data_IF_602608868895
#
_entry.id   IF_602608868895
#
_cell.length_a   1.000
_cell.length_b   1.000
_cell.length_c   1.000
_cell.angle_alpha   90.00
_cell.angle_beta   90.00
_cell.angle_gamma   90.00
#
_symmetry.space_group_name_H-M   'P 1'
#
loop_
_entity.id
_entity.type
_entity.pdbx_description
1 polymer ?
#
# COMPACT_ATOMS: atom_id res chain seq x y z
N UNK A 1 12.60 -14.55 13.69
CA UNK A 1 11.58 -13.88 13.54
C UNK A 1 11.28 -13.91 11.98
N UNK A 2 12.69 -12.72 11.61
CA UNK A 2 12.13 -12.92 9.77
C UNK A 2 11.77 -14.11 9.08
N UNK A 3 12.18 -14.70 9.45
CA UNK A 3 11.82 -16.09 8.32
C UNK A 3 10.84 -17.11 8.68
N UNK A 4 10.54 -16.83 9.71
CA UNK A 4 9.24 -17.20 10.47
C UNK A 4 8.03 -16.66 10.43
N UNK A 5 8.44 -15.08 9.66
CA UNK A 5 7.36 -14.52 9.25
C UNK A 5 6.33 -13.70 10.60
N UNK A 6 7.17 -13.08 11.16
CA UNK A 6 6.82 -12.64 12.68
C UNK A 6 7.54 -11.57 13.14
N UNK A 7 8.42 -10.61 12.41
CA UNK A 7 9.16 -9.83 12.86
C UNK A 7 8.76 -8.30 12.49
N UNK A 8 8.20 -8.24 13.02
CA UNK A 8 6.81 -6.61 12.56
C UNK A 8 8.01 -5.56 12.43
N UNK A 9 9.03 -5.56 12.96
CA UNK A 9 10.03 -4.49 13.13
C UNK A 9 10.86 -4.16 12.09
N UNK A 10 11.12 -5.40 11.44
CA UNK A 10 12.23 -5.78 10.48
C UNK A 10 12.57 -3.99 9.65
N UNK A 11 11.57 -3.59 9.53
CA UNK A 11 11.71 -2.18 8.60
C UNK A 11 12.81 -1.06 9.55
N UNK A 12 13.30 -1.42 10.76
CA UNK A 12 14.33 -1.06 11.52
C UNK A 12 15.34 -1.30 11.64
N UNK A 13 15.50 -2.80 10.90
CA UNK A 13 16.75 -3.16 10.47
C UNK A 13 16.92 -3.62 9.00
N UNK A 14 16.46 -3.65 8.40
CA UNK A 14 16.69 -3.38 7.30
C UNK A 14 16.58 -1.97 6.27
N UNK A 15 17.08 -1.68 5.33
CA UNK A 15 16.81 -0.19 4.55
C UNK A 15 18.24 0.44 5.12
N UNK A 16 18.15 1.54 5.10
CA UNK A 16 19.03 2.96 5.83
C UNK A 16 18.91 3.46 7.07
N UNK A 17 19.85 3.11 7.87
CA UNK A 17 19.44 3.76 8.91
C UNK A 17 20.62 4.47 9.56
N UNK A 18 20.89 5.84 9.75
CA UNK A 18 21.57 6.63 10.83
C UNK A 18 21.38 6.37 12.33
N UNK A 19 23.13 6.13 11.85
CA UNK A 19 23.51 5.24 13.33
C UNK A 19 25.13 5.85 13.87
N UNK A 20 25.87 5.38 15.00
CA UNK A 20 27.11 5.66 15.66
C UNK A 20 27.95 4.08 15.50
N UNK A 21 28.65 3.78 15.11
CA UNK A 21 29.22 2.55 15.25
C UNK A 21 30.70 2.96 15.91
N UNK A 22 31.35 2.44 16.58
CA UNK A 22 32.49 2.99 17.53
C UNK A 22 32.34 4.96 18.00
N UNK A 23 31.64 5.62 18.03
CA UNK A 23 31.33 6.96 18.33
C UNK A 23 31.98 7.72 16.91
N UNK A 24 31.25 7.12 16.04
CA UNK A 24 31.31 7.38 14.37
C UNK A 24 29.88 7.37 13.70
N UNK A 25 29.55 8.59 13.52
CA UNK A 25 28.36 8.62 12.72
C UNK A 25 28.53 8.63 11.08
N UNK A 26 27.39 7.37 10.91
CA UNK A 26 27.34 7.14 9.85
C UNK A 26 25.90 6.46 9.17
N UNK A 27 26.13 5.74 7.91
CA UNK A 27 24.61 5.02 7.81
C UNK A 27 24.67 3.37 8.29
N UNK A 28 23.85 2.92 8.60
CA UNK A 28 23.76 1.47 8.49
C UNK A 28 22.89 1.00 7.77
N UNK A 29 23.40 -0.29 6.29
CA UNK A 29 22.45 -0.65 5.38
C UNK A 29 22.46 -1.66 5.28
N UNK A 30 21.12 -2.60 5.02
CA UNK A 30 20.56 -3.71 5.73
C UNK A 30 19.62 -4.27 4.37
N UNK A 31 19.87 -4.93 4.10
CA UNK A 31 18.85 -5.49 2.19
C UNK A 31 18.76 -7.48 3.08
N UNK A 32 17.73 -7.93 2.56
CA UNK A 32 17.50 -9.24 1.77
C UNK A 32 17.52 -9.66 0.70
N UNK A 33 18.67 -10.63 0.25
CA UNK A 33 18.67 -10.64 -1.17
C UNK A 33 19.69 -11.91 -0.62
N UNK A 34 18.67 -13.38 -0.73
CA UNK A 34 19.61 -15.02 -0.24
C UNK A 34 20.01 -15.64 -1.67
N UNK A 35 19.75 -15.19 -2.64
CA UNK A 35 20.23 -15.90 -3.80
C UNK A 35 21.40 -14.91 -4.18
N UNK A 36 21.61 -13.78 -4.24
CA UNK A 36 22.91 -12.78 -4.27
C UNK A 36 24.52 -13.32 -4.35
N UNK A 37 25.27 -13.28 -5.08
CA UNK A 37 26.55 -13.68 -5.73
C UNK A 37 27.31 -12.57 -4.45
N UNK A 38 27.17 -11.37 -4.11
CA UNK A 38 27.55 -10.16 -3.86
C UNK A 38 26.63 -9.22 -4.00
N UNK A 39 26.47 -8.30 -2.79
CA UNK A 39 25.74 -7.10 -2.92
C UNK A 39 26.95 -6.13 -2.61
N UNK A 40 26.76 -4.50 -3.03
CA UNK A 40 27.38 -3.33 -2.89
C UNK A 40 25.97 -2.50 -2.76
N UNK A 41 27.10 -1.18 -1.92
CA UNK A 41 26.23 -0.32 -1.87
C UNK A 41 26.87 1.13 -2.58
N UNK A 42 26.18 1.57 -3.46
CA UNK A 42 26.10 2.74 -4.44
C UNK A 42 25.61 3.52 -4.36
N UNK A 43 26.04 5.04 -4.50
CA UNK A 43 25.38 6.42 -4.17
C UNK A 43 25.98 7.47 -4.20
N UNK A 44 25.52 8.69 -3.86
CA UNK A 44 26.53 10.59 -3.99
C UNK A 44 27.73 10.07 -3.67
N UNK A 45 27.57 9.27 -2.38
CA UNK A 45 28.37 9.12 -1.45
C UNK A 45 30.31 9.00 -1.80
N UNK A 46 29.93 7.70 -2.83
CA UNK A 46 30.98 7.28 -3.67
C UNK A 46 30.77 7.38 -5.16
N UNK A 47 30.29 8.32 -5.44
CA UNK A 47 30.04 8.80 -7.06
C UNK A 47 29.84 7.45 -7.96
N UNK A 48 28.77 6.58 -7.37
CA UNK A 48 28.09 5.96 -8.06
C UNK A 48 28.89 4.56 -8.04
N UNK A 49 30.41 4.42 -7.77
CA UNK A 49 31.83 3.52 -7.43
C UNK A 49 30.93 1.99 -7.70
N UNK A 50 30.80 1.32 -7.97
CA UNK A 50 30.31 -0.22 -8.26
C UNK A 50 31.06 -1.04 -7.18
N UNK A 51 32.28 -0.68 -6.92
CA UNK A 51 33.19 -1.39 -6.32
C UNK A 51 33.31 -1.31 -4.86
N UNK A 52 33.53 -0.20 -4.49
CA UNK A 52 34.09 0.50 -3.33
C UNK A 52 33.19 0.00 -2.08
N UNK A 53 32.25 -0.14 -1.86
CA UNK A 53 31.18 -0.41 -0.50
C UNK A 53 30.65 -1.96 -0.75
N UNK A 54 31.40 -3.21 -1.01
CA UNK A 54 30.65 -4.37 -0.46
C UNK A 54 30.17 -4.50 0.77
N UNK A 55 28.51 -5.28 0.71
CA UNK A 55 28.57 -5.96 2.05
C UNK A 55 28.89 -7.45 2.43
N UNK A 56 28.36 -7.15 3.51
CA UNK A 56 28.70 -8.63 4.30
C UNK A 56 27.57 -9.26 4.45
N UNK A 57 27.65 -10.82 4.04
CA UNK A 57 26.95 -11.65 4.37
C UNK A 57 26.32 -12.29 5.84
N UNK A 58 25.10 -11.68 6.78
CA UNK A 58 25.12 -11.53 7.77
C UNK A 58 23.98 -13.18 7.81
N UNK A 59 24.83 -14.45 8.16
CA UNK A 59 24.86 -15.44 8.67
C UNK A 59 23.61 -16.27 7.44
N UNK A 60 23.24 -17.18 7.59
CA UNK A 60 22.51 -17.99 6.36
C UNK A 60 21.31 -17.56 5.93
N UNK A 61 20.42 -16.23 6.69
CA UNK A 61 19.29 -16.07 6.30
C UNK A 61 18.98 -14.83 5.17
N UNK A 62 20.47 -14.28 4.47
CA UNK A 62 20.30 -13.88 3.08
C UNK A 62 19.93 -12.59 3.40
N UNK A 63 20.72 -12.07 4.46
CA UNK A 63 20.58 -10.94 4.89
C UNK A 63 22.00 -10.28 4.90
N UNK A 64 22.05 -9.09 3.97
CA UNK A 64 23.32 -8.45 4.03
C UNK A 64 23.36 -7.46 4.55
N UNK A 65 24.41 -7.29 5.50
CA UNK A 65 24.93 -5.74 5.90
C UNK A 65 26.41 -4.78 6.01
N UNK A 66 26.09 -3.67 6.08
CA UNK A 66 27.03 -3.02 6.22
C UNK A 66 27.07 -1.26 6.66
N UNK A 67 27.54 -1.07 7.61
CA UNK A 67 28.15 0.44 8.20
C UNK A 67 29.10 0.86 7.27
N UNK A 68 28.45 2.37 7.18
CA UNK A 68 29.16 3.48 6.06
C UNK A 68 29.55 4.58 6.86
N UNK A 69 30.93 4.91 7.49
CA UNK A 69 30.83 6.33 7.63
C UNK A 69 30.72 7.19 7.18
N UNK A 70 30.00 8.65 7.82
CA UNK A 70 30.68 9.62 7.09
C UNK A 70 29.20 9.63 5.96
N UNK A 71 28.36 8.86 6.00
CA UNK A 71 27.25 9.15 4.84
C UNK A 71 26.36 10.09 6.16
N UNK A 72 25.50 10.58 5.39
CA UNK A 72 24.68 11.45 6.02
C UNK A 72 22.82 11.60 5.30
N UNK A 73 22.05 11.60 6.35
CA UNK A 73 20.52 12.22 5.37
C UNK A 73 20.79 12.94 4.30
N UNK A 74 19.87 12.64 3.13
CA UNK A 74 19.93 13.29 1.94
C UNK A 74 20.66 12.37 1.14
N UNK A 75 21.45 11.65 1.42
CA UNK A 75 22.10 10.91 0.63
C UNK A 75 21.30 9.80 -0.86
N UNK A 76 21.57 9.87 -1.52
CA UNK A 76 20.94 9.03 -2.78
C UNK A 76 21.72 7.47 -2.95
N UNK A 77 20.92 6.61 -2.89
CA UNK A 77 21.81 5.22 -3.11
C UNK A 77 20.87 4.21 -3.85
N UNK A 78 21.70 3.34 -4.48
CA UNK A 78 20.70 2.28 -4.65
C UNK A 78 21.75 0.75 -4.12
N UNK A 79 21.23 -0.84 -3.89
CA UNK A 79 22.17 -1.83 -4.11
C UNK A 79 22.41 -2.18 -5.32
N UNK A 80 23.28 -2.36 -5.77
CA UNK A 80 23.92 -3.60 -6.83
C UNK A 80 24.38 -4.69 -5.99
N UNK A 81 23.18 -5.20 -6.78
CA UNK A 81 22.87 -7.29 -6.98
C UNK A 81 23.99 -7.73 -7.72
N UNK A 82 24.78 -8.38 -7.38
CA UNK A 82 25.49 -9.18 -8.49
C UNK A 82 24.90 -10.61 -8.27
N UNK A 83 24.00 -10.55 -9.27
CA UNK A 83 23.23 -11.97 -9.50
C UNK A 83 24.12 -13.41 -9.88
N UNK A 84 24.02 -14.65 -9.57
CA UNK A 84 25.06 -15.58 -9.99
C UNK A 84 24.81 -16.36 -11.04
N UNK A 85 23.84 -15.39 -12.17
CA UNK A 85 24.05 -15.79 -13.33
C UNK A 85 24.84 -14.58 -14.03
N UNK A 86 25.67 -13.91 -13.59
CA UNK A 86 26.08 -13.12 -13.90
C UNK A 86 25.53 -11.42 -13.96
N UNK A 87 24.37 -11.08 -14.21
CA UNK A 87 23.91 -9.70 -14.10
C UNK A 87 24.18 -8.65 -13.10
N UNK A 88 24.05 -7.99 -13.54
CA UNK A 88 24.65 -6.41 -12.37
C UNK A 88 23.08 -6.29 -12.45
N UNK A 89 22.24 -5.90 -11.05
CA UNK A 89 20.61 -5.63 -10.76
C UNK A 89 21.00 -3.94 -10.19
N UNK A 90 20.47 -2.98 -10.44
CA UNK A 90 20.66 -1.76 -9.80
C UNK A 90 19.31 -1.70 -9.44
N UNK A 91 19.32 -1.97 -7.96
CA UNK A 91 17.91 -2.09 -6.57
C UNK A 91 17.35 -0.80 -6.07
N UNK A 92 16.22 -0.65 -6.08
CA UNK A 92 15.97 0.02 -5.34
C UNK A 92 15.97 -0.18 -3.60
N UNK A 93 15.84 0.24 -2.78
CA UNK A 93 15.62 -0.11 -1.36
C UNK A 93 14.15 -0.69 -0.97
N UNK A 94 13.86 -2.14 -1.06
CA UNK A 94 12.66 -2.24 -0.89
C UNK A 94 11.89 -1.75 0.85
N UNK A 95 13.24 -1.29 1.49
CA UNK A 95 12.32 -0.87 3.24
C UNK A 95 13.11 0.72 2.66
N UNK A 96 13.34 1.62 1.67
CA UNK A 96 13.42 3.24 1.66
C UNK A 96 12.18 3.92 2.20
N UNK A 97 12.60 5.09 2.84
CA UNK A 97 11.51 5.30 3.07
C UNK A 97 11.42 6.47 2.35
N UNK A 98 12.01 7.08 1.79
CA UNK A 98 12.07 8.30 0.88
C UNK A 98 13.14 7.66 -0.29
N UNK A 99 12.10 8.04 -1.52
CA UNK A 99 12.76 7.70 -2.68
C UNK A 99 12.69 9.32 -3.68
N UNK A 100 13.89 9.32 -4.49
CA UNK A 100 14.00 10.06 -5.60
C UNK A 100 13.20 10.47 -6.13
N UNK A 101 12.73 11.90 -6.59
CA UNK A 101 11.85 12.47 -7.60
C UNK A 101 11.91 11.93 -8.94
N UNK A 102 10.90 11.32 -9.13
CA UNK A 102 10.52 10.25 -10.92
C UNK A 102 10.87 11.47 -11.64
N UNK A 103 11.63 10.90 -12.84
CA UNK A 103 12.21 9.67 -13.16
C UNK A 103 13.19 8.98 -12.45
N UNK A 104 13.90 9.81 -11.84
CA UNK A 104 15.24 9.30 -10.58
C UNK A 104 14.29 7.90 -9.83
N UNK A 105 15.25 7.13 -9.85
CA UNK A 105 15.09 5.53 -8.67
C UNK A 105 15.64 5.00 -7.60
N UNK A 106 16.56 6.48 -7.37
CA UNK A 106 17.32 5.65 -6.38
C UNK A 106 16.42 5.69 -5.10
N UNK A 107 16.86 5.22 -3.92
CA UNK A 107 16.52 6.01 -2.27
C UNK A 107 17.24 6.87 -1.41
N UNK A 108 16.81 7.13 -0.74
CA UNK A 108 16.93 8.65 -0.32
C UNK A 108 17.03 8.16 1.37
N UNK A 109 18.44 8.43 1.76
CA UNK A 109 18.72 8.09 3.23
C UNK A 109 17.75 9.12 4.00
N UNK A 110 16.94 8.84 5.37
CA UNK A 110 16.11 9.86 5.39
C UNK A 110 15.63 9.43 7.01
N UNK A 111 15.56 10.26 8.18
CA UNK A 111 15.26 10.02 9.34
C UNK A 111 13.99 10.43 9.39
N UNK A 112 12.90 9.40 9.74
CA UNK A 112 11.43 9.44 9.74
C UNK A 112 10.89 9.65 11.42
N UNK A 113 11.64 9.49 12.05
CA UNK A 113 12.10 9.95 13.53
C UNK A 113 12.08 11.40 14.10
N UNK A 114 11.40 11.25 15.44
CA UNK A 114 11.64 12.65 15.72
C UNK A 114 10.41 13.78 15.66
N UNK A 115 9.39 13.22 14.61
CA UNK A 115 8.64 14.59 14.63
C UNK A 115 7.37 14.33 15.79
N UNK A 116 7.17 15.66 15.99
CA UNK A 116 6.25 16.37 16.98
C UNK A 116 4.81 16.44 16.85
N UNK A 117 4.55 15.14 17.15
CA UNK A 117 2.96 14.67 16.91
C UNK A 117 2.05 15.24 18.10
N UNK A 118 1.32 15.83 17.35
CA UNK A 118 -0.26 16.78 18.46
C UNK A 118 -1.46 16.43 18.30
N UNK A 119 -1.26 14.75 17.65
CA UNK A 119 -2.67 13.90 17.68
C UNK A 119 -2.73 12.79 18.94
N UNK A 120 -1.97 12.85 19.75
CA UNK A 120 -2.60 12.42 21.15
C UNK A 120 -3.89 11.63 21.57
N UNK A 121 -4.54 12.76 21.38
CA UNK A 121 -5.89 13.00 21.96
C UNK A 121 -6.72 11.97 21.04
N UNK A 122 -6.47 12.19 19.63
CA UNK A 122 -7.19 11.86 18.15
C UNK A 122 -6.91 9.80 18.61
N UNK A 123 -5.45 9.60 18.54
CA UNK A 123 -5.21 8.25 18.84
C UNK A 123 -5.58 7.82 20.23
N UNK A 124 -5.51 8.70 21.21
CA UNK A 124 -6.42 7.86 22.18
C UNK A 124 -7.91 7.48 22.52
N UNK A 125 -8.81 8.34 21.75
CA UNK A 125 -9.98 8.27 21.33
C UNK A 125 -10.41 7.23 20.35
N UNK A 126 -9.38 6.85 19.04
CA UNK A 126 -9.23 6.00 18.43
C UNK A 126 -8.99 4.89 18.82
N UNK A 127 -8.94 4.57 19.83
CA UNK A 127 -8.36 3.35 20.38
C UNK A 127 -9.24 2.55 21.45
N UNK A 128 -10.18 3.77 21.71
CA UNK A 128 -11.38 3.23 22.73
C UNK A 128 -12.74 2.94 22.11
N UNK A 129 -12.76 3.30 20.65
CA UNK A 129 -13.89 3.23 19.33
C UNK A 129 -14.34 1.91 19.17
N UNK A 130 -15.39 1.68 18.98
CA UNK A 130 -15.76 0.23 18.19
C UNK A 130 -16.30 1.04 16.87
N UNK A 131 -14.97 0.66 16.00
CA UNK A 131 -15.61 1.53 14.96
C UNK A 131 -16.64 0.54 14.07
N UNK A 132 -17.20 -0.49 14.39
CA UNK A 132 -18.24 -1.21 13.74
C UNK A 132 -19.18 -0.69 14.05
N UNK A 133 -19.95 0.32 15.44
CA UNK A 133 -21.02 1.10 15.68
C UNK A 133 -20.68 2.61 15.47
N UNK A 134 -19.53 3.07 14.98
CA UNK A 134 -19.39 4.45 14.51
C UNK A 134 -19.86 4.84 13.52
N UNK A 135 -20.31 5.52 13.10
CA UNK A 135 -20.93 5.84 11.52
C UNK A 135 -19.35 6.96 11.48
N UNK A 136 -19.29 6.37 9.61
CA UNK A 136 -18.30 6.60 9.06
C UNK A 136 -18.67 7.46 7.47
N UNK A 137 -18.38 8.46 7.54
CA UNK A 137 -18.26 8.98 5.70
C UNK A 137 -16.76 9.36 5.52
N UNK A 138 -16.38 8.62 4.25
CA UNK A 138 -15.28 8.24 3.60
C UNK A 138 -15.39 9.26 2.47
N UNK A 139 -14.35 10.08 2.34
CA UNK A 139 -14.08 10.86 0.92
C UNK A 139 -12.60 10.58 0.51
N UNK A 140 -13.05 9.96 -0.77
CA UNK A 140 -11.92 8.85 -1.26
C UNK A 140 -11.35 9.95 -2.10
N UNK A 141 -10.01 10.46 -2.20
CA UNK A 141 -8.84 11.28 -2.40
C UNK A 141 -7.57 10.71 -3.44
N UNK A 142 -6.75 11.28 -4.84
CA UNK A 142 -5.43 11.26 -4.51
C UNK A 142 -5.67 12.50 -5.12
N UNK A 143 -4.02 12.96 -4.15
CA UNK A 143 -3.65 14.71 -4.11
C UNK A 143 -3.33 15.09 -4.91
N UNK A 144 -3.02 14.35 -6.33
CA UNK A 144 -2.18 14.79 -7.57
C UNK A 144 -3.36 15.36 -8.55
N UNK A 145 -4.54 14.52 -8.41
CA UNK A 145 -5.83 15.09 -8.78
C UNK A 145 -7.22 16.05 -8.34
N UNK A 146 -7.01 15.97 -7.31
CA UNK A 146 -7.90 17.04 -6.46
C UNK A 146 -8.06 18.11 -6.51
N UNK A 147 -7.09 18.93 -6.80
CA UNK A 147 -7.04 20.02 -7.31
C UNK A 147 -5.13 20.59 -7.80
N UNK A 148 -5.55 22.09 -8.76
CA UNK A 148 -4.35 22.18 -9.44
C UNK A 148 -3.48 23.44 -8.68
N UNK A 149 -2.14 23.86 -8.03
CA UNK A 149 -2.04 24.72 -8.17
C UNK A 149 -1.72 25.62 -9.20
N UNK A 150 -2.16 26.68 -9.26
CA UNK A 150 -1.94 27.98 -10.96
C UNK A 150 -0.41 27.94 -11.03
N UNK A 151 -0.09 28.12 -9.86
CA UNK A 151 1.31 28.90 -10.16
C UNK A 151 2.47 28.56 -9.27
N UNK A 152 2.72 27.39 -9.22
CA UNK A 152 3.54 27.02 -8.17
C UNK A 152 4.99 26.38 -8.94
N UNK A 153 5.15 26.88 -10.21
CA UNK A 153 6.38 26.51 -11.09
C UNK A 153 6.85 25.05 -11.63
N UNK A 154 5.89 23.90 -10.98
CA UNK A 154 5.97 22.46 -11.78
C UNK A 154 4.65 22.95 -12.90
N UNK A 155 5.37 22.16 -13.92
CA UNK A 155 4.35 21.78 -14.93
C UNK A 155 3.10 21.01 -14.73
N UNK A 156 3.03 19.95 -13.21
CA UNK A 156 2.22 19.08 -12.76
C UNK A 156 0.91 19.88 -12.22
N UNK A 157 1.46 21.15 -11.19
CA UNK A 157 0.63 21.92 -10.35
C UNK A 157 0.39 20.90 -9.74
N UNK A 158 1.24 20.17 -9.00
CA UNK A 158 0.53 19.55 -7.59
C UNK A 158 0.40 20.36 -6.54
N UNK A 159 -0.24 20.53 -5.38
CA UNK A 159 -0.48 20.85 -4.31
C UNK A 159 0.57 19.60 -3.45
N UNK A 160 1.53 20.27 -2.47
CA UNK A 160 2.69 19.38 -1.85
C UNK A 160 1.35 18.78 -0.50
N UNK A 161 2.31 18.06 0.61
CA UNK A 161 1.42 17.30 1.60
C UNK A 161 0.90 18.52 2.27
N UNK A 162 1.41 19.45 2.26
CA UNK A 162 1.41 20.74 3.91
C UNK A 162 0.78 21.63 2.77
N UNK A 163 0.92 22.14 1.85
CA UNK A 163 -0.44 22.75 1.00
C UNK A 163 -1.90 22.33 0.98
N UNK A 164 -1.40 20.52 0.69
CA UNK A 164 -3.04 19.76 0.27
C UNK A 164 -3.80 19.49 1.87
N UNK A 165 -3.01 19.81 3.21
CA UNK A 165 -3.56 19.53 4.50
C UNK A 165 -4.34 21.08 4.48
N UNK A 166 -4.08 22.34 4.13
CA UNK A 166 -5.06 23.19 4.33
C UNK A 166 -6.70 23.19 3.25
N UNK A 167 -5.77 22.59 2.14
CA UNK A 167 -6.99 22.58 1.49
C UNK A 167 -8.44 21.46 1.68
N UNK A 168 -7.73 20.19 1.50
CA UNK A 168 -8.59 18.33 2.15
C UNK A 168 -9.04 19.10 3.55
N UNK A 169 -8.50 19.53 4.24
CA UNK A 169 -9.09 20.05 5.96
C UNK A 169 -10.67 20.84 5.75
N UNK A 170 -10.19 22.00 5.12
CA UNK A 170 -11.43 23.19 4.26
C UNK A 170 -12.90 22.14 3.84
N UNK A 171 -12.20 21.40 3.04
CA UNK A 171 -13.35 20.76 2.58
C UNK A 171 -13.95 19.78 3.20
N UNK A 172 -13.33 18.93 4.11
CA UNK A 172 -13.53 18.16 4.65
C UNK A 172 -14.72 18.10 5.99
N UNK A 173 -14.64 19.59 5.91
CA UNK A 173 -14.97 20.14 7.42
C UNK A 173 -16.46 20.48 6.72
N UNK A 174 -16.53 21.20 5.61
CA UNK A 174 -17.99 22.05 4.60
C UNK A 174 -18.51 20.69 4.57
N UNK A 175 -18.00 19.62 3.93
CA UNK A 175 -18.80 18.49 3.76
C UNK A 175 -19.29 17.11 4.57
N UNK A 176 -18.50 17.57 5.86
CA UNK A 176 -18.84 16.94 7.22
C UNK A 176 -18.31 14.99 7.11
N UNK A 177 -17.78 15.15 6.07
CA UNK A 177 -16.63 13.39 6.26
C UNK A 177 -15.81 13.68 7.77
N UNK A 178 -15.86 11.99 7.93
CA UNK A 178 -14.98 12.06 9.21
C UNK A 178 -13.96 11.23 8.52
N UNK A 179 -13.83 10.74 7.25
CA UNK A 179 -12.62 9.67 7.22
C UNK A 179 -11.94 10.26 5.30
N UNK A 180 -10.98 10.71 5.54
CA UNK A 180 -10.55 10.76 3.67
C UNK A 180 -9.50 9.59 3.56
N UNK A 181 -9.64 8.66 2.26
CA UNK A 181 -8.77 7.52 1.86
C UNK A 181 -8.05 8.22 0.91
N UNK A 182 -6.72 7.76 0.96
CA UNK A 182 -5.64 8.54 0.06
C UNK A 182 -5.55 7.28 -1.00
N UNK A 183 -5.08 7.90 -1.98
CA UNK A 183 -5.18 6.78 -3.05
C UNK A 183 -3.35 7.00 -3.24
N UNK A 184 -2.91 6.24 -3.72
CA UNK A 184 -1.41 6.70 -4.52
C UNK A 184 -0.09 7.29 -3.72
N UNK A 185 -0.08 6.71 -2.17
CA UNK A 185 0.72 7.12 -1.28
C UNK A 185 1.64 6.32 -0.98
N UNK A 186 2.13 5.74 -1.63
CA UNK A 186 3.62 4.76 -1.48
C UNK A 186 3.48 4.81 -3.01
N UNK A 187 5.14 4.87 -2.75
CA UNK A 187 5.91 5.64 -4.21
C UNK A 187 5.93 4.61 -5.36
N UNK A 188 5.67 5.24 -6.36
CA UNK A 188 5.50 4.37 -7.59
C UNK A 188 5.60 5.00 -8.81
N UNK A 189 6.56 4.35 -9.95
CA UNK A 189 7.15 5.19 -10.76
C UNK A 189 6.34 5.91 -12.00
N UNK A 190 5.26 5.29 -12.18
CA UNK A 190 4.15 5.52 -13.44
C UNK A 190 3.54 6.01 -12.87
N UNK A 191 2.63 7.65 -13.24
CA UNK A 191 1.60 8.47 -12.95
C UNK A 191 0.20 7.76 -13.63
N UNK A 192 0.50 7.07 -14.31
CA UNK A 192 -0.90 6.84 -15.07
C UNK A 192 -1.23 5.23 -13.98
N UNK A 193 -0.43 5.14 -13.22
CA UNK A 193 -1.52 3.73 -12.44
C UNK A 193 -2.09 4.10 -11.26
N UNK A 194 -2.05 5.08 -11.05
CA UNK A 194 -2.49 6.46 -9.79
C UNK A 194 -2.07 5.58 -8.72
N UNK A 195 -0.89 5.26 -8.56
CA UNK A 195 -0.37 4.30 -7.13
C UNK A 195 -0.50 2.82 -7.24
N UNK A 196 -1.08 1.93 -8.18
CA UNK A 196 -1.15 0.82 -8.07
C UNK A 196 -0.11 0.07 -8.52
N UNK A 197 1.15 0.58 -8.96
CA UNK A 197 2.11 -0.09 -9.76
C UNK A 197 2.64 0.33 -8.84
N UNK A 198 3.30 -0.21 -7.35
CA UNK A 198 4.07 -0.03 -6.58
C UNK A 198 5.48 -0.27 -6.74
N UNK A 199 6.53 0.60 -6.13
CA UNK A 199 7.75 -0.05 -5.91
C UNK A 199 8.69 0.67 -4.88
N UNK A 200 8.09 1.29 -4.08
CA UNK A 200 8.01 1.78 -3.12
C UNK A 200 7.24 1.74 -1.59
N UNK A 201 7.23 0.33 -1.08
CA UNK A 201 6.21 -0.02 -0.21
C UNK A 201 6.14 0.77 1.02
N UNK A 202 7.44 1.38 1.60
CA UNK A 202 7.53 1.77 2.92
C UNK A 202 7.65 3.46 2.52
N UNK A 203 8.00 3.72 1.82
CA UNK A 203 8.25 5.43 1.43
C UNK A 203 6.67 5.79 0.72
N UNK A 204 6.01 7.06 1.52
CA UNK A 204 5.76 7.88 0.91
C UNK A 204 5.79 8.85 -0.71
N UNK A 205 5.02 8.64 -1.79
CA UNK A 205 5.52 9.24 -2.74
C UNK A 205 6.48 10.40 -2.24
N UNK A 206 7.58 10.85 -3.47
CA UNK A 206 8.13 12.11 -3.45
C UNK A 206 7.60 13.00 -3.89
N UNK A 207 6.24 12.41 -4.65
CA UNK A 207 5.38 13.50 -5.83
C UNK A 207 5.31 14.82 -4.92
N UNK A 208 4.94 14.90 -3.56
CA UNK A 208 4.11 15.98 -2.88
C UNK A 208 5.24 16.19 -1.72
N UNK A 209 6.28 15.91 -1.20
CA UNK A 209 7.30 16.17 -0.31
C UNK A 209 7.81 14.98 0.54
N UNK A 210 8.13 15.56 1.28
CA UNK A 210 8.98 14.26 1.89
C UNK A 210 7.79 13.67 3.26
N UNK A 211 8.55 12.29 3.92
CA UNK A 211 7.88 11.46 4.80
C UNK A 211 7.52 12.36 5.55
N UNK A 212 8.67 13.66 6.11
CA UNK A 212 7.60 14.02 7.67
C UNK A 212 6.65 15.12 6.97
N UNK A 213 6.75 15.62 6.05
CA UNK A 213 5.37 16.37 5.22
C UNK A 213 4.33 15.32 5.39
N UNK A 214 4.58 14.26 5.34
CA UNK A 214 3.05 13.24 4.67
C UNK A 214 2.92 13.17 6.26
N UNK A 215 3.90 13.11 7.59
CA UNK A 215 3.27 12.71 8.30
C UNK A 215 2.32 14.62 9.15
N UNK A 216 3.15 15.82 8.71
CA UNK A 216 2.13 16.91 9.04
C UNK A 216 0.82 16.70 8.62
N UNK A 217 0.92 16.12 6.89
CA UNK A 217 -0.79 15.97 6.76
C UNK A 217 -2.20 15.07 7.81
N UNK A 218 -1.23 14.17 8.14
CA UNK A 218 -1.78 13.48 8.89
C UNK A 218 -2.15 14.18 10.53
N UNK A 219 -1.33 14.54 10.64
CA UNK A 219 -1.39 15.35 11.98
C UNK A 219 -2.12 16.21 12.31
N UNK A 220 -2.28 17.35 11.13
CA UNK A 220 -3.63 18.11 10.66
C UNK A 220 -4.91 17.85 10.75
N UNK A 221 -4.79 16.53 9.95
CA UNK A 221 -6.03 15.61 9.68
C UNK A 221 -7.01 15.51 10.84
N UNK A 222 -5.79 14.96 12.34
CA UNK A 222 -6.26 14.62 13.14
C UNK A 222 -6.52 15.55 14.42
N UNK A 223 -5.77 16.46 14.30
CA UNK A 223 -6.38 17.64 15.05
C UNK A 223 -7.64 18.42 14.52
N UNK A 224 -7.86 18.22 13.47
CA UNK A 224 -9.15 18.87 12.51
C UNK A 224 -10.49 17.33 13.02
N UNK A 225 -10.15 16.35 13.29
CA UNK A 225 -11.25 15.23 14.22
C UNK A 225 -11.58 14.49 12.54
N UNK A 226 -10.73 14.37 12.05
CA UNK A 226 -10.51 13.66 10.60
C UNK A 226 -9.31 11.91 10.33
N UNK A 227 -9.55 10.95 10.15
CA UNK A 227 -9.68 10.32 10.06
C UNK A 227 -8.46 9.54 9.04
N UNK A 228 -7.45 9.22 8.48
CA UNK A 228 -7.08 8.81 7.42
C UNK A 228 -6.98 7.16 7.60
N UNK A 229 -7.29 6.80 5.74
CA UNK A 229 -6.83 5.93 5.65
C UNK A 229 -6.55 5.49 4.19
N UNK A 230 -5.50 4.48 4.36
CA UNK A 230 -4.44 4.21 3.20
C UNK A 230 -5.06 3.31 2.20
N UNK A 231 -5.29 3.52 0.81
CA UNK A 231 -5.67 2.50 -0.55
C UNK A 231 -3.97 1.98 -0.33
N UNK A 232 -4.37 0.62 -0.28
CA UNK A 232 -2.73 -0.23 0.18
C UNK A 232 -3.01 -1.46 -0.74
N UNK A 233 -2.02 -1.90 -1.66
CA UNK A 233 -2.27 -2.33 -2.48
C UNK A 233 -1.23 -4.12 -2.66
N UNK A 234 -1.23 -4.78 -1.65
CA UNK A 234 -0.12 -6.06 -1.63
C UNK A 234 -0.72 -7.65 -2.72
N UNK A 235 -2.13 -7.05 -3.49
CA UNK A 235 -1.74 -7.89 -4.18
C UNK A 235 -1.00 -8.25 -5.07
N UNK A 236 -0.29 -7.04 -5.91
CA UNK A 236 0.75 -7.09 -6.78
C UNK A 236 1.65 -5.45 -6.81
N UNK A 237 2.71 -5.87 -7.19
CA UNK A 237 3.94 -4.59 -7.58
C UNK A 237 4.32 -4.53 -8.96
N UNK A 238 4.86 -3.50 -9.10
CA UNK A 238 5.59 -3.26 -10.09
C UNK A 238 6.38 -4.06 -11.12
N UNK A 239 7.04 -4.02 -12.12
CA UNK A 239 8.14 -4.78 -13.14
C UNK A 239 9.24 -4.20 -13.16
N UNK A 240 9.00 -3.09 -13.26
CA UNK A 240 10.22 -1.62 -13.14
C UNK A 240 11.94 -2.66 -12.41
N UNK A 241 12.91 -2.20 -13.74
CA UNK A 241 14.09 -2.88 -13.61
C UNK A 241 14.61 -2.53 -11.88
N UNK A 242 14.39 -1.60 -11.31
CA UNK A 242 14.80 -1.10 -9.77
C UNK A 242 14.00 -1.71 -9.24
N UNK A 243 12.61 -2.31 -8.82
CA UNK A 243 12.05 -2.63 -8.05
C UNK A 243 12.26 -3.92 -7.74
N UNK A 244 11.22 -4.63 -6.73
CA UNK A 244 10.96 -5.77 -6.35
C UNK A 244 11.01 -7.14 -7.10
N UNK A 245 10.59 -7.02 -8.56
CA UNK A 245 10.35 -8.18 -9.82
C UNK A 245 12.30 -8.68 -9.76
N UNK A 246 12.20 -10.00 -9.39
CA UNK A 246 13.65 -10.62 -9.84
C UNK A 246 14.52 -10.08 -8.79
N UNK A 247 14.29 -9.61 -7.75
CA UNK A 247 15.30 -8.37 -6.81
C UNK A 247 16.29 -8.75 -6.95
N UNK A 248 16.86 -10.13 -6.56
CA UNK A 248 18.26 -10.32 -6.47
C UNK A 248 18.70 -11.65 -7.69
N UNK A 249 17.99 -11.28 -8.80
CA UNK A 249 18.10 -12.66 -9.97
C UNK A 249 17.77 -13.56 -10.14
N UNK A 250 16.45 -13.50 -9.07
CA UNK A 250 15.79 -14.76 -8.58
C UNK A 250 14.07 -14.50 -8.30
N UNK A 251 13.06 -15.16 -8.22
CA UNK A 251 11.68 -14.40 -7.86
C UNK A 251 12.05 -14.05 -6.50
N UNK A 252 12.25 -13.54 -5.42
CA UNK A 252 12.15 -13.85 -3.99
C UNK A 252 10.60 -13.23 -3.03
N UNK A 253 10.45 -11.91 -3.83
CA UNK A 253 9.10 -11.30 -3.83
C UNK A 253 7.68 -12.61 -4.11
N UNK A 254 8.11 -12.54 -5.51
CA UNK A 254 7.01 -13.04 -6.62
C UNK A 254 7.22 -15.11 -6.47
N UNK A 255 6.24 -15.26 -6.89
CA UNK A 255 5.87 -16.58 -7.71
C UNK A 255 7.05 -17.06 -9.08
N UNK A 256 7.57 -18.08 -8.93
CA UNK A 256 8.96 -18.38 -10.05
C UNK A 256 7.72 -18.70 -11.18
N UNK A 257 6.91 -19.40 -10.93
CA UNK A 257 5.88 -19.58 -12.47
C UNK A 257 5.05 -18.74 -12.15
N UNK A 258 4.90 -18.36 -13.49
CA UNK A 258 4.27 -16.97 -14.02
C UNK A 258 2.87 -16.85 -13.53
N UNK A 259 2.28 -18.26 -13.68
CA UNK A 259 0.53 -18.68 -13.25
C UNK A 259 0.13 -18.33 -12.12
N UNK A 260 1.47 -18.60 -11.24
CA UNK A 260 1.04 -17.68 -9.63
C UNK A 260 2.11 -16.57 -9.43
N UNK A 261 2.62 -16.22 -10.51
CA UNK A 261 3.53 -15.07 -9.89
C UNK A 261 2.78 -13.93 -10.87
N UNK A 262 2.16 -13.96 -12.03
CA UNK A 262 1.61 -13.06 -12.54
C UNK A 262 0.49 -12.33 -12.90
N UNK A 263 0.01 -11.10 -13.07
CA UNK A 263 -1.54 -10.66 -13.39
C UNK A 263 -0.80 -10.45 -15.00
N UNK A 264 -0.63 -11.38 -16.49
CA UNK A 264 -0.92 -11.16 -17.29
C UNK A 264 -1.91 -9.58 -18.15
N UNK A 265 -3.13 -8.96 -17.76
CA UNK A 265 -3.70 -8.16 -17.55
C UNK A 265 -3.15 -6.57 -17.51
N UNK A 266 -2.39 -7.21 -16.47
CA UNK A 266 -2.28 -5.53 -15.57
C UNK A 266 -0.64 -5.50 -15.90
N UNK A 267 0.25 -6.70 -16.15
CA UNK A 267 1.68 -6.26 -16.91
C UNK A 267 2.42 -6.20 -14.97
N UNK A 268 1.52 -6.93 -13.87
CA UNK A 268 1.89 -6.81 -12.61
C UNK A 268 3.07 -8.11 -12.47
N UNK A 269 3.70 -8.00 -10.80
CA UNK A 269 3.73 -9.45 -10.25
C UNK A 269 3.11 -9.73 -9.13
N UNK A 270 2.17 -11.15 -9.04
CA UNK A 270 1.43 -11.44 -7.93
C UNK A 270 2.59 -11.65 -6.45
N UNK A 271 2.60 -11.23 -5.29
CA UNK A 271 3.25 -11.26 -3.90
C UNK A 271 3.13 -13.22 -3.87
N UNK A 272 4.09 -13.51 -3.42
CA UNK A 272 4.56 -15.13 -2.92
C UNK A 272 3.59 -15.04 -1.49
N UNK A 273 2.48 -15.25 -0.84
CA UNK A 273 2.15 -15.53 0.13
C UNK A 273 2.37 -16.45 1.10
N UNK A 274 3.29 -17.43 0.07
CA UNK A 274 3.38 -18.66 0.58
C UNK A 274 4.98 -18.92 1.44
N UNK A 275 5.77 -17.38 1.35
CA UNK A 275 6.62 -17.53 1.87
C UNK A 275 6.88 -16.23 3.07
N UNK A 276 7.55 -16.82 3.75
CA UNK A 276 7.53 -16.19 5.39
C UNK A 276 7.92 -14.97 4.99
N UNK A 277 9.42 -14.65 4.45
CA UNK A 277 9.80 -13.22 4.26
C UNK A 277 8.68 -12.00 3.69
N UNK A 278 8.03 -12.93 2.45
CA UNK A 278 6.96 -12.32 2.18
C UNK A 278 6.03 -11.80 2.62
N UNK A 279 5.16 -12.76 3.58
CA UNK A 279 4.27 -12.36 4.43
C UNK A 279 5.08 -11.20 5.68
N UNK A 280 6.19 -11.55 6.02
CA UNK A 280 6.72 -10.94 7.11
C UNK A 280 6.80 -8.86 6.69
N UNK A 281 7.07 -8.80 5.14
CA UNK A 281 7.42 -7.46 4.57
C UNK A 281 6.10 -7.18 4.40
N UNK A 282 4.83 -7.90 4.16
CA UNK A 282 3.20 -7.26 3.71
C UNK A 282 2.96 -6.52 5.27
N UNK A 283 2.87 -7.56 5.64
CA UNK A 283 2.33 -7.34 7.28
C UNK A 283 3.27 -6.05 8.13
N UNK A 284 4.75 -6.04 8.24
CA UNK A 284 5.55 -5.18 8.99
C UNK A 284 5.00 -3.98 7.97
N UNK A 285 4.74 -3.68 6.74
CA UNK A 285 4.50 -2.95 6.28
C UNK A 285 3.09 -1.71 6.46
N UNK A 286 1.82 -3.19 6.74
CA UNK A 286 0.68 -2.52 7.20
C UNK A 286 1.03 -1.38 8.68
N UNK A 287 1.73 -2.44 9.29
CA UNK A 287 1.95 -2.17 10.44
C UNK A 287 2.60 -0.63 10.94
N UNK A 288 3.51 -0.55 9.74
CA UNK A 288 4.65 0.49 9.23
C UNK A 288 3.85 2.21 9.13
N UNK A 289 2.44 1.89 8.58
CA UNK A 289 2.19 2.55 8.27
C UNK A 289 1.03 3.00 9.46
N UNK A 290 0.81 2.36 9.99
CA UNK A 290 0.02 2.20 11.30
C UNK A 290 0.81 3.19 12.54
N UNK A 291 2.18 2.83 12.75
CA UNK A 291 2.80 3.21 13.65
C UNK A 291 3.74 4.48 13.80
N UNK A 292 4.48 4.10 12.15
CA UNK A 292 4.98 5.52 11.91
C UNK A 292 4.45 6.97 11.44
N UNK A 293 3.55 6.74 10.98
CA UNK A 293 2.76 7.72 10.27
C UNK A 293 1.36 7.38 10.67
N UNK A 294 0.68 6.81 11.90
CA UNK A 294 -0.54 7.05 12.81
C UNK A 294 -1.79 6.69 12.11
N UNK A 295 -1.86 6.41 10.60
CA UNK A 295 -2.72 5.98 9.73
C UNK A 295 -4.00 5.42 10.92
N UNK A 296 -5.03 5.74 10.47
CA UNK A 296 -6.24 4.67 10.95
C UNK A 296 -6.96 3.78 10.09
N UNK A 297 -6.60 3.12 9.38
CA UNK A 297 -6.58 2.06 8.49
C UNK A 297 -6.51 1.57 7.35
N UNK A 298 -6.78 1.14 6.44
CA UNK A 298 -6.01 0.58 5.46
C UNK A 298 -7.45 0.10 4.42
N UNK A 299 -7.71 0.86 2.78
CA UNK A 299 -8.56 0.01 2.08
C UNK A 299 -7.54 -1.26 1.97
N UNK A 300 -7.47 -2.46 1.43
CA UNK A 300 -6.44 -3.69 1.03
C UNK A 300 -7.42 -3.65 -0.68
N UNK A 301 -6.80 -3.31 -1.30
CA UNK A 301 -6.97 -3.70 -3.04
C UNK A 301 -7.30 -4.43 -3.40
N UNK A 302 -8.33 -4.94 -4.77
CA UNK A 302 -7.97 -5.87 -5.43
C UNK A 302 -8.11 -7.27 -4.36
N UNK A 303 -8.93 -7.63 -3.41
CA UNK A 303 -8.70 -8.61 -2.76
C UNK A 303 -9.09 -9.93 -3.74
N UNK A 304 -10.19 -9.58 -4.35
CA UNK A 304 -10.73 -11.11 -5.21
C UNK A 304 -9.47 -11.70 -5.95
N UNK A 305 -8.55 -10.49 -6.29
CA UNK A 305 -7.56 -10.91 -7.29
C UNK A 305 -6.09 -11.99 -6.26
N UNK A 306 -6.38 -11.51 -4.88
CA UNK A 306 -5.41 -12.66 -3.79
C UNK A 306 -5.77 -13.77 -3.48
N UNK A 307 -7.26 -13.99 -3.22
CA UNK A 307 -8.56 -14.98 -2.66
C UNK A 307 -8.39 -16.21 -4.07
N UNK A 308 -8.24 -15.50 -5.54
CA UNK A 308 -8.96 -16.48 -5.94
C UNK A 308 -7.48 -16.66 -7.18
N UNK A 309 -6.68 -17.86 -7.49
CA UNK A 309 -6.02 -18.35 -7.80
C UNK A 309 -5.77 -17.99 -9.81
N UNK A 310 -7.50 -18.50 -10.37
CA UNK A 310 -7.91 -18.04 -11.41
C UNK A 310 -8.47 -16.65 -11.78
N UNK A 311 -8.36 -15.83 -10.94
CA UNK A 311 -8.91 -14.34 -10.97
C UNK A 311 -8.09 -13.97 -12.56
N UNK A 312 -9.12 -13.18 -13.19
CA UNK A 312 -8.50 -12.77 -14.43
C UNK A 312 -7.55 -13.21 -15.93
N UNK A 313 -7.60 -14.77 -15.24
CA UNK A 313 -7.05 -15.98 -16.12
C UNK A 313 -7.47 -16.68 -16.94
N UNK A 314 -7.05 -17.14 -18.00
CA UNK A 314 -7.56 -18.04 -18.91
C UNK A 314 -7.57 -19.74 -18.42
N UNK A 315 -7.88 -20.63 -19.14
CA UNK A 315 -7.41 -21.88 -18.87
C UNK A 315 -6.08 -22.12 -19.30
N UNK A 316 -5.32 -22.86 -18.23
CA UNK A 316 -3.63 -22.76 -18.71
C UNK A 316 -3.35 -21.96 -18.22
N UNK A 317 -3.60 -20.62 -17.62
CA UNK A 317 -2.54 -19.60 -17.12
C UNK A 317 -2.91 -19.76 -15.70
N UNK A 318 -3.41 -20.78 -15.43
CA UNK A 318 -3.30 -20.55 -13.37
C UNK A 318 -3.14 -22.07 -13.04
N UNK A 319 -2.85 -22.48 -11.80
CA UNK A 319 -2.78 -23.58 -11.11
C UNK A 319 -3.34 -23.99 -10.34
N UNK A 320 -4.16 -24.90 -9.68
CA UNK A 320 -5.50 -25.41 -8.65
C UNK A 320 -4.32 -25.65 -7.58
N UNK A 321 -4.60 -24.90 -6.32
CA UNK A 321 -4.32 -25.28 -4.96
C UNK A 321 -4.49 -26.53 -4.95
N UNK A 322 -3.72 -27.53 -3.76
CA UNK A 322 -2.98 -28.66 -3.29
C UNK A 322 -4.30 -29.82 -3.13
N UNK A 323 -5.73 -28.92 -3.27
CA UNK A 323 -6.75 -29.47 -3.37
C UNK A 323 -7.48 -29.77 -4.42
N UNK A 324 -6.84 -29.34 -5.58
CA UNK A 324 -7.41 -29.05 -6.70
C UNK A 324 -8.35 -28.22 -7.46
N UNK A 325 -8.25 -26.82 -6.12
CA UNK A 325 -9.46 -25.86 -6.01
C UNK A 325 -8.72 -25.27 -6.50
N UNK A 326 -9.79 -23.63 -7.35
CA UNK A 326 -9.11 -22.02 -7.64
C UNK A 326 -8.80 -21.23 -5.93
N UNK A 327 -9.46 -21.49 -4.91
CA UNK A 327 -8.58 -20.48 -3.84
C UNK A 327 -7.37 -20.56 -3.41
N UNK A 328 -7.01 -19.02 -2.97
CA UNK A 328 -5.07 -19.41 -2.89
C UNK A 328 -5.28 -19.25 -1.29
N UNK A 329 -4.58 -20.70 -0.92
CA UNK A 329 -4.90 -20.80 0.41
C UNK A 329 -3.76 -20.31 1.31
N UNK A 330 -2.75 -19.82 0.66
CA UNK A 330 -1.63 -18.40 1.35
C UNK A 330 -2.18 -17.53 1.33
N UNK A 331 -2.65 -16.99 0.64
CA UNK A 331 -3.54 -15.28 0.81
C UNK A 331 -4.73 -15.27 2.12
N UNK A 332 -5.55 -16.82 1.95
CA UNK A 332 -6.00 -16.84 3.09
C UNK A 332 -5.99 -16.72 4.33
N UNK A 333 -4.51 -17.48 4.71
CA UNK A 333 -3.78 -17.50 5.52
C UNK A 333 -2.73 -15.95 5.98
N UNK A 334 -2.52 -15.43 4.94
CA UNK A 334 -1.73 -14.06 5.07
C UNK A 334 -3.15 -12.89 5.45
N UNK A 335 -3.97 -12.72 5.12
CA UNK A 335 -5.46 -12.40 5.62
C UNK A 335 -5.46 -12.68 6.92
N UNK A 336 -5.48 -14.02 7.54
CA UNK A 336 -6.10 -14.52 8.82
C UNK A 336 -4.72 -13.55 9.97
N UNK A 337 -3.39 -13.96 9.34
CA UNK A 337 -2.40 -13.47 10.52
C UNK A 337 -2.72 -11.76 10.39
N UNK A 338 -2.27 -11.24 8.81
CA UNK A 338 -2.46 -10.08 8.88
C UNK A 338 -3.48 -9.20 10.26
N UNK A 339 -5.15 -10.00 9.71
CA UNK A 339 -6.17 -9.22 10.34
C UNK A 339 -6.13 -9.66 11.96
N UNK A 340 -5.58 -10.53 12.45
CA UNK A 340 -5.28 -10.98 13.95
C UNK A 340 -4.06 -10.39 14.57
N UNK A 341 -2.91 -9.65 14.28
CA UNK A 341 -2.09 -9.06 14.76
C UNK A 341 -2.81 -7.64 14.45
N UNK A 342 -3.48 -7.14 13.46
CA UNK A 342 -4.29 -5.48 13.92
C UNK A 342 -5.09 -6.03 15.15
N UNK A 343 -5.97 -6.50 14.78
CA UNK A 343 -7.19 -6.38 15.87
C UNK A 343 -6.55 -7.02 16.97
N UNK A 344 -5.34 -7.48 17.18
CA UNK A 344 -4.98 -8.14 18.88
C UNK A 344 -4.17 -6.82 19.36
N UNK A 345 -3.77 -6.10 18.78
CA UNK A 345 -2.83 -5.08 19.08
C UNK A 345 -3.44 -3.23 19.20
N UNK A 346 -4.21 -3.45 17.57
CA UNK A 346 -5.01 -1.99 17.42
C UNK A 346 -5.91 -2.01 17.20
N UNK A 347 -7.18 -2.01 18.41
CA UNK A 347 -8.52 -2.29 18.11
C UNK A 347 -9.14 -1.25 17.44
N UNK A 348 -8.54 0.46 17.49
CA UNK A 348 -9.40 1.12 16.64
C UNK A 348 -9.02 1.27 15.03
N UNK A 349 -8.46 0.44 14.47
CA UNK A 349 -7.60 0.63 13.13
C UNK A 349 -8.34 -0.40 12.71
N UNK A 350 -8.83 0.07 11.18
CA UNK A 350 -10.09 -0.57 10.40
C UNK A 350 -9.13 -1.12 9.32
N UNK A 351 -9.51 -2.65 8.82
CA UNK A 351 -9.16 -2.79 7.62
C UNK A 351 -10.38 -2.95 6.77
N UNK A 352 -10.58 -2.59 5.47
CA UNK A 352 -11.89 -2.59 4.85
C UNK A 352 -10.80 -3.41 3.39
N UNK A 353 -11.75 -4.72 2.96
CA UNK A 353 -11.61 -5.33 1.88
C UNK A 353 -12.84 -5.10 0.62
N UNK A 354 -11.71 -4.28 -0.05
CA UNK A 354 -11.94 -4.39 -1.85
C UNK A 354 -12.34 -6.02 -2.38
N UNK A 355 -13.52 -6.60 -2.04
CA UNK A 355 -13.74 -8.02 -2.82
C UNK A 355 -15.08 -8.05 -3.13
N UNK A 356 -14.95 -7.88 -4.55
CA UNK A 356 -16.10 -7.76 -5.65
C UNK A 356 -17.04 -8.86 -6.34
N UNK A 357 -16.20 -9.78 -5.38
CA UNK A 357 -17.21 -11.69 -5.82
C UNK A 357 -17.95 -11.81 -4.47
N UNK A 358 -18.67 -12.86 -4.68
CA UNK A 358 -19.49 -13.86 -3.24
C UNK A 358 -18.90 -14.31 -2.65
N UNK A 359 -17.43 -14.06 -2.28
CA UNK A 359 -16.81 -14.70 -1.72
C UNK A 359 -17.56 -14.58 0.39
N UNK A 360 -17.59 -15.33 1.07
CA UNK A 360 -18.22 -15.34 2.31
C UNK A 360 -17.31 -14.71 3.51
N UNK A 361 -17.49 -14.14 4.30
CA UNK A 361 -16.96 -14.35 5.79
C UNK A 361 -16.35 -13.26 5.33
N UNK A 362 -16.33 -12.15 4.96
CA UNK A 362 -14.80 -11.44 5.04
C UNK A 362 -14.62 -10.59 5.42
N UNK A 363 -15.97 -10.24 6.84
CA UNK A 363 -15.89 -9.35 7.48
C UNK A 363 -15.70 -10.06 8.94
N UNK A 364 -15.95 -11.67 9.08
CA UNK A 364 -16.17 -12.78 10.12
C UNK A 364 -14.71 -13.03 11.02
N UNK A 365 -15.07 -13.12 12.11
CA UNK A 365 -14.03 -13.32 13.17
C UNK A 365 -13.41 -14.98 12.57
N UNK A 366 -11.69 -14.16 12.73
CA UNK A 366 -10.78 -15.34 12.39
C UNK A 366 -11.16 -16.99 12.76
N UNK A 367 -11.48 -16.97 14.04
CA UNK A 367 -12.14 -18.32 14.94
C UNK A 367 -12.80 -19.36 14.09
N UNK A 368 -13.48 -19.17 13.22
CA UNK A 368 -14.24 -19.23 12.40
C UNK A 368 -13.83 -19.44 10.75
N UNK A 369 -14.68 -19.21 9.43
CA UNK A 369 -14.21 -19.60 8.65
C UNK A 369 -13.80 -17.98 8.00
N UNK A 370 -13.88 -16.71 8.78
CA UNK A 370 -14.06 -15.43 8.27
C UNK A 370 -12.23 -15.10 8.02
N UNK A 371 -12.37 -13.88 6.98
CA UNK A 371 -11.16 -13.31 6.63
C UNK A 371 -10.52 -12.11 7.92
N UNK A 372 -11.70 -11.59 8.71
CA UNK A 372 -10.74 -10.99 9.62
C UNK A 372 -11.38 -9.48 9.16
N UNK A 373 -11.94 -9.11 8.40
CA UNK A 373 -11.53 -7.63 7.97
C UNK A 373 -12.52 -7.04 8.66
N UNK A 374 -12.33 -5.62 8.97
CA UNK A 374 -13.55 -4.68 9.82
C UNK A 374 -14.73 -4.50 8.85
N UNK A 375 -14.74 -4.20 8.10
CA UNK A 375 -15.58 -3.84 6.52
C UNK A 375 -14.93 -4.64 5.53
N UNK A 376 -16.21 -4.52 4.36
CA UNK A 376 -15.67 -5.05 2.68
C UNK A 376 -16.71 -3.95 2.45
N UNK A 377 -16.26 -3.40 1.09
CA UNK A 377 -16.99 -2.75 0.24
C UNK A 377 -18.14 -3.62 -0.03
N UNK A 378 -19.15 -2.55 -0.59
CA UNK A 378 -20.28 -3.30 -1.26
C UNK A 378 -20.73 -3.05 -3.16
N UNK A 379 -19.64 -3.67 -3.72
CA UNK A 379 -19.68 -3.96 -5.29
C UNK A 379 -20.66 -3.95 -5.91
N UNK A 380 -21.79 -5.02 -5.14
CA UNK A 380 -22.96 -4.93 -6.26
C UNK A 380 -23.86 -3.71 -5.59
N UNK A 381 -23.99 -3.09 -4.57
CA UNK A 381 -24.82 -2.04 -4.70
C UNK A 381 -24.34 -0.80 -5.05
N UNK A 382 -22.86 -0.35 -5.58
CA UNK A 382 -22.09 0.30 -6.16
C UNK A 382 -22.83 0.52 -7.51
N UNK A 383 -22.82 -0.92 -8.32
CA UNK A 383 -23.02 -1.53 -9.61
C UNK A 383 -24.49 -0.78 -9.99
N UNK A 384 -25.60 -1.42 -8.85
CA UNK A 384 -27.07 -0.84 -8.76
C UNK A 384 -26.91 0.42 -8.70
N UNK A 385 -26.52 1.01 -7.81
CA UNK A 385 -26.54 2.23 -7.98
C UNK A 385 -26.48 3.07 -9.35
N UNK A 386 -25.41 3.18 -9.43
CA UNK A 386 -24.82 3.67 -10.88
C UNK A 386 -26.03 3.55 -12.06
N UNK A 387 -26.28 2.01 -12.33
CA UNK A 387 -27.30 1.68 -13.01
C UNK A 387 -28.30 2.44 -13.47
N UNK A 388 -28.71 2.94 -11.70
CA UNK A 388 -30.30 3.05 -11.54
C UNK A 388 -30.21 4.69 -11.99
N UNK A 389 -29.32 5.51 -11.55
CA UNK A 389 -28.67 6.71 -11.66
C UNK A 389 -29.06 6.69 -13.16
N UNK A 390 -28.49 6.27 -14.13
CA UNK A 390 -28.52 6.36 -15.54
C UNK A 390 -29.47 6.49 -16.52
N UNK A 391 -30.81 5.80 -15.14
CA UNK A 391 -31.90 5.71 -16.09
C UNK A 391 -32.41 6.94 -15.88
N UNK A 392 -33.07 7.47 -17.03
CA UNK A 392 -34.28 8.64 -17.46
C UNK A 392 -35.48 8.51 -15.91
N UNK A 393 -35.77 9.53 -15.24
CA UNK A 393 -36.16 9.81 -14.09
C UNK A 393 -37.75 8.93 -14.21
N UNK A 394 -38.04 9.04 -15.34
CA UNK A 394 -39.53 8.15 -16.03
C UNK A 394 -39.69 7.20 -16.28
N UNK A 395 -37.95 6.03 -15.71
CA UNK A 395 -37.93 4.67 -15.54
C UNK A 395 -37.95 4.26 -14.12
N UNK A 396 -37.37 5.42 -13.46
CA UNK A 396 -37.30 4.83 -12.30
C UNK A 396 -37.98 4.61 -11.13
N UNK A 397 -39.43 4.50 -11.51
CA UNK A 397 -39.92 3.68 -10.58
C UNK A 397 -40.21 2.85 -10.92
N UNK A 398 -40.26 1.64 -11.89
CA UNK A 398 -40.55 0.78 -12.07
C UNK A 398 -39.43 -0.53 -11.95
N UNK A 399 -38.03 0.37 -11.53
CA UNK A 399 -36.53 0.30 -11.13
C UNK A 399 -35.76 0.31 -10.16
N UNK A 400 -36.93 0.55 -8.93
CA UNK A 400 -36.48 1.18 -7.12
C UNK A 400 -35.92 0.11 -6.94
N UNK A 401 -36.31 -1.58 -6.87
CA UNK A 401 -35.62 -2.54 -6.58
C UNK A 401 -34.01 -2.08 -6.89
N UNK A 402 -33.16 -1.95 -7.39
CA UNK A 402 -31.94 -1.29 -7.64
C UNK A 402 -31.32 -0.72 -7.17
N UNK A 403 -32.29 0.14 -6.18
CA UNK A 403 -32.01 0.95 -5.23
C UNK A 403 -31.92 0.07 -3.69
N UNK A 404 -32.87 -0.70 -3.63
CA UNK A 404 -32.93 -1.70 -1.98
C UNK A 404 -32.56 -2.94 -1.91
N UNK A 405 -32.34 -3.52 -2.88
CA UNK A 405 -32.07 -4.78 -3.26
C UNK A 405 -30.76 -5.19 -2.40
N UNK A 406 -29.96 -4.16 -1.98
CA UNK A 406 -28.65 -4.73 -1.10
C UNK A 406 -29.24 -4.67 0.44
N UNK A 407 -30.40 -3.98 0.68
CA UNK A 407 -31.07 -4.62 2.29
C UNK A 407 -31.76 -5.97 2.10
N UNK A 408 -31.75 -6.98 1.40
CA UNK A 408 -32.02 -8.05 1.11
C UNK A 408 -30.40 -9.08 1.96
N UNK A 409 -29.23 -8.20 1.35
CA UNK A 409 -28.12 -9.23 2.36
C UNK A 409 -27.17 -8.27 3.13
N UNK A 410 -27.59 -7.17 3.55
CA UNK A 410 -27.17 -6.16 4.40
C UNK A 410 -26.26 -6.64 5.55
N UNK A 411 -27.31 -7.90 6.12
CA UNK A 411 -26.52 -8.15 7.47
C UNK A 411 -25.47 -9.58 7.47
N UNK A 412 -24.93 -9.82 5.80
CA UNK A 412 -24.08 -10.98 5.81
C UNK A 412 -22.88 -10.02 5.97
N UNK A 413 -22.36 -9.35 5.97
CA UNK A 413 -21.22 -8.64 6.42
C UNK A 413 -21.13 -7.06 6.50
N UNK A 414 -19.99 -6.83 7.41
CA UNK A 414 -19.98 -5.15 7.64
C UNK A 414 -19.59 -4.53 6.10
N UNK A 415 -20.76 -3.88 5.69
CA UNK A 415 -20.58 -2.98 3.91
C UNK A 415 -20.24 -1.93 4.50
N UNK A 416 -19.39 -1.04 3.54
CA UNK A 416 -19.16 0.53 3.04
C UNK A 416 -19.87 0.51 1.81
N UNK A 417 -20.17 1.68 1.84
CA UNK A 417 -21.09 1.68 0.14
C UNK A 417 -20.22 2.53 -0.42
N UNK A 418 -19.57 1.72 -1.37
CA UNK A 418 -18.94 2.80 -1.90
C UNK A 418 -19.25 3.29 -3.31
N UNK A 419 -18.69 4.77 -3.45
CA UNK A 419 -19.08 5.35 -5.00
C UNK A 419 -17.06 5.74 -5.21
N UNK A 420 -16.43 4.51 -5.64
CA UNK A 420 -15.07 4.55 -6.47
C UNK A 420 -14.59 5.30 -7.28
N UNK A 421 -13.47 5.81 -7.45
CA UNK A 421 -12.87 6.50 -8.75
C UNK A 421 -13.25 4.86 -9.74
N UNK A 422 -13.16 3.94 -9.28
CA UNK A 422 -13.36 3.01 -10.43
C UNK A 422 -14.50 3.16 -11.32
N UNK A 423 -15.50 3.57 -11.04
CA UNK A 423 -16.64 3.77 -11.66
C UNK A 423 -16.84 4.97 -12.03
N UNK A 424 -15.98 6.18 -11.34
CA UNK A 424 -16.77 8.18 -11.33
C UNK A 424 -15.37 8.53 -12.13
N UNK A 425 -14.42 7.94 -12.90
CA UNK A 425 -13.33 8.40 -13.18
C UNK A 425 -13.83 8.65 -14.89
N UNK A 426 -12.30 9.14 -15.87
CA UNK A 426 -12.22 9.14 -17.30
C UNK A 426 -12.58 7.84 -18.12
N UNK A 427 -13.20 8.14 -19.16
CA UNK A 427 -14.09 7.22 -19.87
C UNK A 427 -15.45 6.54 -19.04
N UNK A 428 -15.85 6.53 -18.01
CA UNK A 428 -16.90 6.24 -17.07
C UNK A 428 -17.60 7.12 -16.45
N UNK A 429 -17.33 8.23 -16.66
CA UNK A 429 -18.05 9.70 -16.43
C UNK A 429 -18.22 9.66 -15.08
N UNK A 430 -18.70 11.02 -14.58
CA UNK A 430 -18.67 11.68 -13.26
C UNK A 430 -20.01 10.95 -12.45
N UNK A 431 -20.30 10.96 -11.45
CA UNK A 431 -21.80 11.25 -10.89
C UNK A 431 -22.89 11.97 -11.65
N UNK A 432 -22.73 12.88 -11.78
CA UNK A 432 -23.33 13.97 -12.56
C UNK A 432 -23.22 13.70 -13.90
N UNK A 433 -22.41 13.23 -14.79
CA UNK A 433 -22.65 12.82 -16.24
C UNK A 433 -22.92 11.74 -16.21
N UNK A 434 -23.17 10.48 -15.21
CA UNK A 434 -23.93 9.47 -15.52
C UNK A 434 -25.89 9.77 -15.85
N UNK A 435 -25.96 10.90 -14.95
CA UNK A 435 -26.88 11.22 -14.96
C UNK A 435 -27.79 11.50 -15.93
N UNK A 436 -29.00 11.09 -16.69
CA UNK A 436 -29.92 12.07 -18.03
C UNK A 436 -29.97 13.30 -17.58
N UNK A 437 -29.90 14.14 -18.40
CA UNK A 437 -29.62 15.81 -18.41
C UNK A 437 -28.45 16.25 -19.17
N UNK A 438 -28.71 17.89 -18.45
CA UNK A 438 -27.81 18.89 -19.38
C UNK A 438 -27.00 19.40 -17.79
#
# INVERSE_FOLDING_TARGET
LFAQGTHYDIYKKLGAHLSVEDGVQGVYFGVWAPNAAQVNVIGTFNEWNEESHPMQKLGEGGIWGLFIPGVEEGTMYKFLIYARDGRKLYKADPFANYAEYRPGTASIVTDITGFDWRDSKWMEARDKKDMNKEPMAIYECHIGSFMKHPNNGTAEGFYNYREFADRIIEYLKEMKYTHVELMGIAEHPFDGSWGYQVTGYYAPTSRYGTPKDFMYLINELHKAGVGVILDWVPAHFATDAHGLAEFDGQCIFEHPDPRLGEHPEWGTKIFNYGKNEVKNFLVANALFWLREFHVDGIRVDAVASMLYLDYGKKEGEWLPNKFGGNKNLEAIEFFHHLNSVIRGTYPGFVTIAEESTAWPNVTSDIGGEGLGFSFKWNMGWMHDFCEYMKLDPLYRKGNHYAMTFAMSYNDSENYILPLSHDEVVHLKCSMVNKMPGY
#
